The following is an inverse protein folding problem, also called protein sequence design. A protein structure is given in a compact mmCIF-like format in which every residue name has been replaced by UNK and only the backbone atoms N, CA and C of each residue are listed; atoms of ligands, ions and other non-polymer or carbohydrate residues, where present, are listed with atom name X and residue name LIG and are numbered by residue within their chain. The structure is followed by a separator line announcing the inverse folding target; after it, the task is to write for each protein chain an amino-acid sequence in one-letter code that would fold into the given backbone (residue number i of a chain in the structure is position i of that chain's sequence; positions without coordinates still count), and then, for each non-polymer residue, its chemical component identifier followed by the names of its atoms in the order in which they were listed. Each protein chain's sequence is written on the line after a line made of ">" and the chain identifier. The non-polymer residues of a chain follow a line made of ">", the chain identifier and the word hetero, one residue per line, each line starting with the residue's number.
data_IF_228006755975
#
_entry.id   IF_228006755975
#
_cell.length_a   1.000
_cell.length_b   1.000
_cell.length_c   1.000
_cell.angle_alpha   90.00
_cell.angle_beta   90.00
_cell.angle_gamma   90.00
#
_symmetry.space_group_name_H-M   'P 1'
#
loop_
_entity.id
_entity.type
_entity.pdbx_description
1 polymer ?
#
# COMPACT_ATOMS: atom_id res chain seq x y z
N UNK A 1 2.30 -18.10 -7.15
CA UNK A 1 2.35 -17.08 -8.38
C UNK A 1 3.52 -16.72 -8.14
N UNK A 2 4.39 -16.50 -9.91
CA UNK A 2 5.33 -15.55 -10.36
C UNK A 2 5.13 -14.31 -11.17
N UNK A 3 6.02 -13.28 -10.82
CA UNK A 3 5.75 -12.06 -11.80
C UNK A 3 5.93 -12.36 -13.06
N UNK A 4 6.71 -13.31 -13.50
CA UNK A 4 7.25 -14.43 -15.03
C UNK A 4 5.69 -15.00 -15.28
N UNK A 5 5.25 -15.10 -14.53
CA UNK A 5 3.41 -16.00 -15.32
C UNK A 5 2.53 -15.17 -15.64
N UNK A 6 2.33 -14.24 -14.29
CA UNK A 6 1.45 -13.06 -14.49
C UNK A 6 1.76 -12.15 -15.29
N UNK A 7 3.09 -11.61 -15.47
CA UNK A 7 3.88 -10.67 -17.13
C UNK A 7 3.61 -11.64 -18.41
N UNK A 8 3.24 -12.99 -18.56
CA UNK A 8 3.03 -13.61 -19.60
C UNK A 8 1.74 -12.79 -20.49
N UNK A 9 0.81 -13.17 -19.27
CA UNK A 9 -0.69 -12.69 -19.63
C UNK A 9 -1.34 -11.25 -19.66
N UNK A 10 -0.17 -10.46 -19.47
CA UNK A 10 -0.34 -8.89 -19.53
C UNK A 10 -0.05 -8.84 -21.67
N UNK A 11 -1.17 -7.84 -21.89
CA UNK A 11 -1.06 -7.46 -23.18
C UNK A 11 0.40 -7.27 -23.36
N UNK A 12 1.13 -7.62 -24.58
CA UNK A 12 2.22 -7.03 -24.79
C UNK A 12 2.99 -7.38 -24.41
N UNK A 13 3.73 -8.73 -23.60
CA UNK A 13 3.96 -9.64 -22.73
C UNK A 13 5.50 -9.38 -23.63
N UNK A 14 6.12 -8.99 -22.98
CA UNK A 14 7.93 -9.12 -23.23
C UNK A 14 8.62 -10.47 -23.33
N UNK A 15 7.87 -11.68 -22.68
CA UNK A 15 8.28 -12.77 -22.82
C UNK A 15 7.72 -13.56 -24.25
N UNK A 16 8.55 -14.55 -24.83
CA UNK A 16 7.82 -14.80 -26.42
C UNK A 16 6.72 -15.88 -25.94
N UNK A 17 5.75 -15.51 -26.60
CA UNK A 17 4.78 -15.98 -26.26
C UNK A 17 4.18 -16.23 -27.75
N UNK A 18 3.14 -16.99 -28.13
CA UNK A 18 2.53 -17.61 -29.41
C UNK A 18 1.18 -17.13 -29.22
N UNK A 19 1.10 -16.37 -28.76
CA UNK A 19 -0.26 -15.28 -28.84
C UNK A 19 -0.28 -14.31 -27.99
N UNK A 20 -1.03 -12.59 -28.32
CA UNK A 20 -1.22 -11.82 -27.20
C UNK A 20 -1.91 -12.19 -26.47
N UNK A 21 -2.42 -11.90 -25.40
CA UNK A 21 -3.87 -12.00 -24.84
C UNK A 21 -4.69 -10.94 -24.77
N UNK A 22 -4.16 -9.80 -25.11
CA UNK A 22 -4.78 -8.74 -24.98
C UNK A 22 -5.66 -7.91 -23.77
N UNK A 23 -5.22 -8.75 -22.71
CA UNK A 23 -5.39 -7.83 -21.35
C UNK A 23 -4.57 -6.97 -21.01
N UNK A 24 -4.88 -5.97 -21.34
CA UNK A 24 -4.11 -4.17 -20.63
C UNK A 24 -3.85 -4.42 -19.20
N UNK A 25 -5.18 -5.14 -18.54
CA UNK A 25 -4.56 -5.33 -16.95
C UNK A 25 -4.51 -6.82 -16.76
N UNK A 26 -3.88 -7.19 -16.04
CA UNK A 26 -3.68 -8.64 -14.65
C UNK A 26 -3.79 -7.84 -13.24
N UNK A 27 -4.43 -9.47 -12.54
CA UNK A 27 -4.30 -9.15 -11.49
C UNK A 27 -2.01 -9.50 -10.36
N UNK A 28 -1.87 -8.87 -9.76
CA UNK A 28 -0.51 -8.91 -9.64
C UNK A 28 -0.97 -9.47 -8.16
N UNK A 29 -1.06 -10.63 -8.20
CA UNK A 29 -0.88 -11.90 -7.02
C UNK A 29 0.18 -11.62 -6.31
N UNK A 30 1.63 -11.83 -7.34
CA UNK A 30 2.76 -12.10 -6.45
C UNK A 30 3.14 -10.47 -5.56
N UNK A 31 2.82 -9.49 -5.72
CA UNK A 31 3.03 -8.35 -4.92
C UNK A 31 2.27 -7.97 -3.52
N UNK A 32 0.90 -8.84 -4.07
CA UNK A 32 0.12 -8.89 -2.68
C UNK A 32 0.79 -10.03 -1.70
N UNK A 33 1.20 -11.39 -2.16
CA UNK A 33 1.71 -12.08 -1.71
C UNK A 33 2.92 -11.19 -0.85
N UNK A 34 3.71 -11.11 -1.51
CA UNK A 34 4.84 -10.00 -0.79
C UNK A 34 5.06 -8.55 -0.03
N UNK A 35 3.63 -8.16 -0.06
CA UNK A 35 2.97 -7.08 0.56
C UNK A 35 2.38 -7.94 2.15
N UNK A 36 1.80 -8.62 2.14
CA UNK A 36 1.23 -9.78 3.51
C UNK A 36 2.58 -10.03 4.32
N UNK A 37 3.66 -10.64 3.85
CA UNK A 37 4.57 -10.66 4.18
C UNK A 37 5.38 -9.51 4.98
N UNK A 38 5.80 -8.65 3.86
CA UNK A 38 6.42 -7.58 3.90
C UNK A 38 6.09 -6.43 5.39
N UNK A 39 4.88 -6.49 5.84
CA UNK A 39 4.08 -5.31 6.23
C UNK A 39 3.89 -6.44 7.65
N UNK A 40 4.14 -8.07 7.95
CA UNK A 40 4.31 -8.59 9.38
C UNK A 40 5.48 -8.60 9.82
N UNK A 41 6.53 -8.58 8.99
CA UNK A 41 8.22 -8.75 9.33
C UNK A 41 8.36 -7.08 9.71
N UNK A 42 9.23 -7.43 10.80
CA UNK A 42 10.14 -6.39 10.59
C UNK A 42 11.41 -6.22 9.61
N UNK A 43 12.03 -5.00 9.13
CA UNK A 43 12.69 -4.69 8.11
C UNK A 43 14.30 -4.87 9.67
N UNK A 44 14.89 -6.05 9.17
CA UNK A 44 15.96 -6.29 10.27
C UNK A 44 17.42 -6.28 8.87
N UNK A 45 17.38 -6.69 7.88
CA UNK A 45 18.30 -7.28 6.95
C UNK A 45 17.62 -7.48 5.12
N UNK A 46 18.25 -8.01 4.78
CA UNK A 46 18.11 -7.72 3.15
C UNK A 46 16.75 -8.71 2.42
N UNK A 47 16.33 -9.16 3.06
CA UNK A 47 14.97 -10.48 2.77
C UNK A 47 14.00 -10.23 3.76
N UNK A 48 13.53 -9.21 4.50
CA UNK A 48 12.46 -9.64 5.50
C UNK A 48 11.74 -8.10 5.39
N UNK A 49 10.88 -7.94 5.81
CA UNK A 49 9.99 -7.04 6.12
C UNK A 49 9.58 -6.06 4.57
N UNK A 50 9.78 -4.48 5.18
CA UNK A 50 9.89 -3.61 3.55
C UNK A 50 10.64 -3.96 2.40
N UNK A 51 11.75 -4.84 2.55
CA UNK A 51 13.10 -5.49 1.45
C UNK A 51 12.13 -6.06 0.46
N UNK A 52 10.91 -6.65 1.25
CA UNK A 52 10.32 -7.91 0.16
C UNK A 52 9.82 -7.08 -0.96
N UNK A 53 8.88 -5.78 -0.80
CA UNK A 53 8.51 -4.60 -1.65
C UNK A 53 9.55 -4.22 -2.56
N UNK A 54 10.72 -3.65 -2.23
CA UNK A 54 11.73 -3.18 -2.53
C UNK A 54 12.23 -4.31 -3.52
N UNK A 55 12.55 -5.57 -3.31
CA UNK A 55 13.05 -6.76 -4.37
C UNK A 55 11.82 -6.87 -4.97
N UNK A 56 10.55 -7.47 -4.75
CA UNK A 56 9.73 -7.07 -5.97
C UNK A 56 9.36 -6.39 -6.63
N UNK A 57 9.51 -5.19 -6.73
CA UNK A 57 9.31 -3.96 -7.60
C UNK A 57 10.81 -3.63 -8.24
N UNK A 58 11.79 -4.12 -8.08
CA UNK A 58 12.83 -4.28 -8.68
C UNK A 58 12.89 -4.79 -10.50
N UNK A 59 11.78 -5.82 -10.20
CA UNK A 59 11.36 -7.42 -11.30
C UNK A 59 10.33 -6.53 -11.92
N UNK A 60 9.98 -5.31 -11.79
CA UNK A 60 8.99 -4.80 -12.80
C UNK A 60 9.35 -4.34 -14.26
N UNK A 61 10.56 -5.14 -14.59
CA UNK A 61 10.95 -4.87 -16.14
C UNK A 61 10.75 -5.83 -16.85
N UNK A 62 10.06 -6.85 -16.32
CA UNK A 62 9.44 -8.03 -16.77
C UNK A 62 7.89 -7.89 -17.38
N UNK A 63 7.71 -6.86 -16.57
CA UNK A 63 6.08 -6.54 -17.32
C UNK A 63 6.43 -5.55 -18.54
N UNK A 64 4.94 -5.70 -19.34
CA UNK A 64 5.03 -4.86 -20.43
C UNK A 64 4.57 -3.11 -19.92
N UNK A 65 3.64 -3.11 -18.83
CA UNK A 65 2.82 -2.24 -18.35
C UNK A 65 2.84 -2.16 -16.80
N UNK A 66 3.67 -2.07 -15.88
CA UNK A 66 3.59 -2.54 -14.91
C UNK A 66 2.52 -1.41 -14.04
N UNK A 67 1.99 -0.08 -14.51
CA UNK A 67 1.35 0.66 -14.07
C UNK A 67 0.05 0.44 -14.16
N UNK A 68 -0.48 -0.55 -15.54
CA UNK A 68 -1.45 -1.70 -15.30
C UNK A 68 -2.07 -2.68 -14.66
N UNK A 69 -0.69 -3.04 -13.42
CA UNK A 69 -1.44 -4.09 -12.88
C UNK A 69 -2.08 -3.57 -11.72
N UNK A 70 -3.36 -4.95 -11.78
CA UNK A 70 -3.85 -4.99 -10.59
C UNK A 70 -3.77 -5.31 -9.43
N UNK A 71 -3.18 -4.04 -8.41
CA UNK A 71 -2.85 -4.54 -7.24
C UNK A 71 -3.93 -4.51 -6.29
N UNK A 72 -3.73 -5.29 -5.00
CA UNK A 72 -4.48 -5.81 -3.91
C UNK A 72 -3.89 -6.26 -2.56
N UNK A 73 -4.63 -5.90 -1.88
CA UNK A 73 -4.40 -6.64 -0.26
C UNK A 73 -4.55 -8.21 0.04
N UNK A 74 -5.89 -7.85 -0.36
CA UNK A 74 -6.77 -9.15 -0.22
C UNK A 74 -8.14 -9.35 -1.45
N UNK A 75 -8.56 -9.90 -1.30
CA UNK A 75 -9.84 -10.22 -2.19
C UNK A 75 -10.66 -11.46 -1.69
N UNK A 76 -11.84 -11.96 -2.53
CA UNK A 76 -12.50 -12.83 -2.15
C UNK A 76 -12.38 -14.36 -2.07
N UNK A 77 -11.15 -14.79 -2.09
CA UNK A 77 -10.36 -15.87 -2.36
C UNK A 77 -9.09 -15.81 -1.76
N UNK A 78 -8.80 -14.59 -1.01
CA UNK A 78 -7.83 -14.55 -0.01
C UNK A 78 -8.13 -14.48 1.41
N UNK A 79 -7.36 -14.55 2.43
CA UNK A 79 -7.68 -14.59 3.86
C UNK A 79 -7.28 -12.63 3.73
N UNK A 80 -8.58 -12.14 4.63
CA UNK A 80 -8.48 -10.44 4.97
C UNK A 80 -7.23 -10.06 5.34
N UNK A 81 -7.03 -8.99 4.70
CA UNK A 81 -5.29 -8.47 5.48
C UNK A 81 -5.91 -8.21 7.03
N UNK A 82 -6.56 -7.67 7.16
CA UNK A 82 -6.59 -6.89 8.85
C UNK A 82 -7.25 -8.58 9.62
N UNK A 83 -6.60 -8.46 10.65
CA UNK A 83 -6.67 -9.83 10.81
C UNK A 83 -7.20 -9.30 12.77
N UNK A 84 -8.26 -9.32 13.05
CA UNK A 84 -9.09 -8.76 14.05
C UNK A 84 -8.43 -9.02 15.31
N UNK A 85 -7.30 -8.53 15.64
CA UNK A 85 -6.62 -8.53 17.14
C UNK A 85 -6.44 -6.96 17.42
N UNK A 86 -6.38 -6.84 18.91
CA UNK A 86 -6.49 -5.57 19.58
C UNK A 86 -5.30 -4.86 19.20
N UNK A 87 -4.54 -5.11 18.57
CA UNK A 87 -2.86 -4.94 18.88
C UNK A 87 -2.74 -3.64 18.24
N UNK A 88 -2.50 -2.15 18.36
CA UNK A 88 -2.10 -1.38 18.09
C UNK A 88 -1.48 -1.10 16.99
N UNK A 89 -0.59 -2.20 16.99
CA UNK A 89 0.64 -2.70 15.78
C UNK A 89 -0.22 -3.26 14.29
N UNK A 90 -1.14 -4.10 14.88
CA UNK A 90 -2.05 -4.41 13.81
C UNK A 90 -2.62 -3.36 12.92
N UNK A 91 -3.24 -2.28 13.08
CA UNK A 91 -3.55 -1.24 12.59
C UNK A 91 -2.55 -0.78 12.24
N UNK A 92 -1.31 -0.39 12.99
CA UNK A 92 -0.32 0.17 12.14
C UNK A 92 0.33 -0.44 10.46
N UNK A 93 -0.15 -1.86 11.18
CA UNK A 93 0.67 -2.66 9.67
C UNK A 93 -0.64 -2.03 8.40
N UNK A 94 -1.46 -2.26 9.20
CA UNK A 94 -3.01 -1.77 8.50
C UNK A 94 -2.86 -0.86 7.25
N UNK A 95 -2.28 0.54 8.23
CA UNK A 95 -2.34 1.71 7.41
C UNK A 95 -1.07 1.96 6.97
N UNK A 96 -0.11 0.99 6.81
CA UNK A 96 1.17 0.75 6.30
C UNK A 96 1.19 0.11 5.05
N UNK A 97 0.08 -0.90 4.63
CA UNK A 97 -0.28 -1.33 3.73
C UNK A 97 -1.26 -0.32 2.94
N UNK A 98 -2.09 0.25 3.52
CA UNK A 98 -2.82 0.62 2.69
C UNK A 98 -2.25 2.17 1.95
N UNK A 99 -0.92 2.53 2.68
CA UNK A 99 -0.07 3.88 1.90
C UNK A 99 0.44 3.52 1.37
N UNK A 100 0.87 2.19 1.17
CA UNK A 100 1.61 1.53 0.01
C UNK A 100 0.54 0.95 -0.87
N UNK A 101 -0.21 0.97 -0.92
CA UNK A 101 -1.19 0.06 -1.83
C UNK A 101 -1.73 1.54 -2.77
N UNK A 102 -2.12 2.55 -2.11
CA UNK A 102 -2.38 3.92 -3.16
C UNK A 102 -1.07 4.61 -3.24
N UNK A 103 0.02 4.66 -2.69
CA UNK A 103 0.79 5.39 -3.39
C UNK A 103 1.82 4.86 -4.45
N UNK A 104 1.88 3.28 -4.27
CA UNK A 104 3.11 2.46 -5.41
C UNK A 104 2.39 2.39 -6.76
N UNK A 105 2.96 1.96 -7.63
CA UNK A 105 2.59 1.52 -8.77
C UNK A 105 1.50 0.92 -8.66
N UNK A 106 0.70 1.03 -10.34
CA UNK A 106 -0.68 -0.02 -10.28
C UNK A 106 -2.01 0.40 -10.08
N UNK A 107 -3.06 -0.07 -10.50
CA UNK A 107 -4.01 0.38 -10.30
C UNK A 107 -4.95 -0.46 -8.54
N UNK A 108 -5.02 0.28 -8.01
CA UNK A 108 -5.63 -0.54 -6.34
C UNK A 108 -7.16 -0.83 -6.54
N UNK A 109 -7.12 -2.14 -6.17
CA UNK A 109 -8.31 -2.54 -5.88
C UNK A 109 -8.62 -2.83 -4.34
N UNK A 110 -9.86 -2.44 -3.75
CA UNK A 110 -10.28 -2.39 -2.45
C UNK A 110 -11.43 -3.60 -2.31
N UNK A 111 -11.01 -4.81 -1.61
CA UNK A 111 -12.35 -5.65 -1.29
C UNK A 111 -12.97 -4.38 0.05
N UNK A 112 -14.20 -5.05 -0.43
CA UNK A 112 -15.51 -4.46 0.60
C UNK A 112 -15.41 -5.16 1.88
N UNK A 113 -15.67 -4.03 2.87
CA UNK A 113 -15.67 -4.39 4.14
C UNK A 113 -14.07 -3.90 4.77
N UNK A 114 -12.90 -4.06 3.83
CA UNK A 114 -11.34 -3.32 4.43
C UNK A 114 -11.46 -2.16 4.83
N UNK A 115 -12.09 -1.47 4.89
CA UNK A 115 -12.30 -0.02 5.15
C UNK A 115 -13.06 0.34 6.62
N UNK A 116 -13.16 -0.96 6.98
CA UNK A 116 -14.09 -1.13 8.38
C UNK A 116 -13.21 -2.56 9.17
N UNK A 117 -12.57 -2.94 8.80
CA UNK A 117 -11.95 -3.99 9.52
C UNK A 117 -12.13 -5.06 9.53
N UNK A 118 -12.50 -5.83 8.63
CA UNK A 118 -13.50 -7.04 8.27
C UNK A 118 -12.29 -8.38 7.85
N UNK A 119 -12.70 -8.76 9.14
CA UNK A 119 -11.40 -9.94 9.25
C UNK A 119 -12.10 -11.47 8.98
N UNK A 120 -11.51 -12.55 8.53
CA UNK A 120 -11.33 -13.71 8.20
C UNK A 120 -10.41 -14.30 7.42
N UNK A 121 -10.22 -15.51 8.04
CA UNK A 121 -8.92 -16.36 7.16
C UNK A 121 -9.63 -17.83 6.37
N UNK A 122 -8.72 -17.58 5.08
CA UNK A 122 -9.33 -18.61 4.20
C UNK A 122 -9.27 -20.00 4.57
N UNK A 123 -8.40 -20.13 5.98
CA UNK A 123 -8.73 -21.61 6.22
C UNK A 123 -9.55 -21.66 6.88
N UNK A 124 -10.65 -20.97 7.34
CA UNK A 124 -11.75 -21.57 7.93
C UNK A 124 -13.02 -21.22 6.96
N UNK A 125 -12.82 -21.16 5.60
CA UNK A 125 -14.20 -21.43 4.65
C UNK A 125 -14.63 -20.01 3.87
N UNK A 126 -14.90 -19.85 2.85
CA UNK A 126 -15.09 -18.69 1.57
C UNK A 126 -16.32 -18.16 2.67
N UNK A 127 -17.01 -18.95 2.93
CA UNK A 127 -18.18 -18.53 3.58
C UNK A 127 -18.05 -16.70 4.78
N UNK A 128 -17.13 -16.98 5.32
CA UNK A 128 -16.50 -15.96 6.44
C UNK A 128 -15.97 -15.32 5.35
N UNK A 129 -14.67 -15.21 4.73
CA UNK A 129 -14.30 -14.31 3.66
C UNK A 129 -15.10 -13.41 3.15
N UNK A 130 -16.86 -14.23 2.39
CA UNK A 130 -17.46 -13.21 1.86
C UNK A 130 -18.93 -13.15 2.82
N UNK A 131 -18.45 -12.92 3.73
CA UNK A 131 -19.62 -13.00 4.88
C UNK A 131 -20.54 -11.11 4.49
N UNK A 132 -22.06 -10.83 4.68
CA UNK A 132 -22.18 -9.62 4.46
C UNK A 132 -21.39 -8.62 4.70
N UNK A 133 -21.69 -7.59 4.40
CA UNK A 133 -21.18 -6.00 5.11
C UNK A 133 -22.34 -5.83 5.99
N UNK A 134 -22.14 -5.52 7.73
CA UNK A 134 -22.72 -5.29 8.67
C UNK A 134 -23.47 -3.64 8.35
N UNK A 135 -24.67 -4.04 8.11
CA UNK A 135 -25.60 -3.27 7.32
C UNK A 135 -26.04 -3.49 6.13
N UNK A 136 -27.50 -2.57 5.84
CA UNK A 136 -28.52 -2.39 5.21
C UNK A 136 -29.06 -3.27 5.00
N UNK A 137 -29.70 -4.43 5.98
CA UNK A 137 -30.38 -5.40 6.51
C UNK A 137 -31.39 -4.82 7.07
N UNK A 138 -32.66 -5.13 7.16
CA UNK A 138 -33.93 -4.53 8.19
C UNK A 138 -33.61 -5.38 9.16
N UNK A 139 -32.83 -6.77 9.43
CA UNK A 139 -33.02 -7.40 10.65
C UNK A 139 -31.38 -7.34 10.77
N UNK A 140 -30.83 -6.05 10.35
CA UNK A 140 -28.85 -6.16 10.95
C UNK A 140 -29.14 -5.52 12.55
N UNK A 141 -28.38 -6.04 12.90
CA UNK A 141 -28.39 -5.64 14.71
C UNK A 141 -27.08 -4.35 14.35
N UNK A 142 -26.43 -4.03 13.50
CA UNK A 142 -25.64 -3.50 13.46
C UNK A 142 -25.72 -2.68 11.57
N UNK A 143 -25.40 -1.49 11.86
CA UNK A 143 -25.47 -0.39 10.44
C UNK A 143 -24.20 -0.13 10.35
N UNK A 144 -22.79 -0.50 9.97
CA UNK A 144 -21.34 0.14 9.98
C UNK A 144 -21.34 1.06 8.52
N UNK A 145 -22.36 1.13 7.66
CA UNK A 145 -22.75 2.59 6.52
C UNK A 145 -22.87 3.97 7.39
N UNK A 146 -23.12 3.60 8.23
CA UNK A 146 -23.67 4.56 9.35
C UNK A 146 -21.76 4.80 10.20
N UNK A 147 -21.80 6.52 10.41
CA UNK A 147 -20.24 6.60 11.36
C UNK A 147 -20.63 6.30 12.55
N UNK A 148 -22.22 6.62 13.35
CA UNK A 148 -22.14 6.62 14.85
C UNK A 148 -22.13 5.29 15.07
N UNK A 149 -22.70 3.94 14.22
CA UNK A 149 -22.30 2.49 14.47
C UNK A 149 -20.97 1.66 13.78
N UNK A 150 -20.27 2.34 13.86
CA UNK A 150 -18.45 2.27 13.72
C UNK A 150 -17.81 1.92 14.95
N UNK A 151 -16.95 1.01 15.49
CA UNK A 151 -16.31 1.13 16.54
C UNK A 151 -15.38 2.34 16.29
N UNK A 152 -14.82 2.86 17.25
CA UNK A 152 -13.52 3.91 17.23
C UNK A 152 -12.66 3.71 16.18
N UNK A 153 -11.74 2.05 16.76
CA UNK A 153 -10.94 1.69 15.36
C UNK A 153 -11.23 1.61 14.09
N UNK A 154 -12.61 1.41 13.83
CA UNK A 154 -13.40 1.07 12.22
C UNK A 154 -13.88 2.62 11.70
N UNK A 155 -14.30 3.88 12.86
CA UNK A 155 -14.05 5.15 12.16
C UNK A 155 -12.38 5.42 11.69
N UNK A 156 -11.72 4.96 12.80
CA UNK A 156 -10.20 5.60 12.06
C UNK A 156 -9.55 4.77 11.03
N UNK A 157 -10.35 3.62 11.03
CA UNK A 157 -9.75 2.73 9.44
C UNK A 157 -10.62 3.78 8.18
N UNK A 158 -11.38 3.78 8.50
CA UNK A 158 -12.43 4.42 7.18
C UNK A 158 -11.87 5.92 7.22
N UNK A 159 -11.66 6.89 8.14
CA UNK A 159 -11.07 7.94 7.99
C UNK A 159 -9.85 7.87 7.01
N UNK A 160 -9.26 7.08 8.02
CA UNK A 160 -7.50 6.99 7.34
C UNK A 160 -7.73 6.53 5.68
N UNK A 161 -8.61 5.47 5.19
CA UNK A 161 -8.55 5.26 3.77
C UNK A 161 -9.08 6.15 3.05
N UNK A 162 -10.75 6.82 3.16
CA UNK A 162 -11.36 7.58 2.87
C UNK A 162 -10.25 9.08 2.48
N UNK A 163 -9.31 9.27 3.48
CA UNK A 163 -8.41 10.77 3.33
C UNK A 163 -7.21 10.19 1.98
N UNK A 164 -6.60 8.99 2.47
CA UNK A 164 -5.70 8.83 1.47
C UNK A 164 -6.50 8.63 -0.15
N UNK A 165 -7.80 8.17 -0.44
CA UNK A 165 -8.33 7.54 -1.69
C UNK A 165 -8.96 9.32 -1.92
N UNK A 166 -9.65 10.07 -1.57
CA UNK A 166 -10.06 11.31 -1.83
C UNK A 166 -8.46 12.32 -2.31
N UNK A 167 -7.32 12.51 -1.58
CA UNK A 167 -6.38 12.84 -2.28
C UNK A 167 -5.84 12.41 -3.41
N UNK A 168 -5.99 10.81 -3.75
CA UNK A 168 -5.14 10.48 -4.78
C UNK A 168 -6.05 10.36 -5.54
N UNK A 169 -7.60 10.87 -6.03
CA UNK A 169 -7.97 11.08 -6.62
C UNK A 169 -8.02 12.35 -7.76
N UNK A 170 -7.24 12.74 -7.21
CA UNK A 170 -6.72 14.23 -7.91
C UNK A 170 -5.57 14.35 -7.73
N UNK A 171 -4.48 13.26 -7.83
CA UNK A 171 -2.86 13.44 -7.55
C UNK A 171 -2.09 12.77 -9.00
N UNK A 172 -2.00 13.93 -9.56
CA UNK A 172 -1.68 12.95 -10.95
C UNK A 172 0.18 12.07 -11.10
N UNK A 173 0.70 12.43 -9.93
CA UNK A 173 2.16 11.73 -9.48
C UNK A 173 1.48 10.49 -9.56
N UNK A 174 0.62 10.32 -8.40
CA UNK A 174 0.38 8.82 -8.27
C UNK A 174 -0.60 8.33 -9.57
N UNK A 175 -1.17 8.99 -10.01
CA UNK A 175 -1.83 8.69 -11.15
C UNK A 175 -1.02 8.39 -12.19
N UNK A 176 -0.32 8.87 -12.92
CA UNK A 176 0.61 8.65 -14.03
C UNK A 176 1.75 9.09 -13.75
N UNK A 177 2.43 9.10 -12.45
CA UNK A 177 3.65 9.27 -12.10
C UNK A 177 4.71 7.96 -12.16
N UNK A 178 5.87 8.18 -12.75
CA UNK A 178 6.95 6.88 -12.77
C UNK A 178 7.33 6.78 -10.97
N UNK A 179 7.43 5.53 -10.84
CA UNK A 179 8.37 5.21 -9.76
C UNK A 179 9.94 5.13 -9.51
N UNK A 180 10.24 5.70 -8.69
CA UNK A 180 11.70 5.78 -8.16
C UNK A 180 11.48 5.15 -6.62
N UNK A 181 12.03 4.40 -6.64
CA UNK A 181 12.94 3.34 -4.98
C UNK A 181 14.06 3.43 -4.83
N UNK A 182 14.31 3.63 -3.31
CA UNK A 182 15.74 3.08 -2.85
C UNK A 182 15.94 2.01 -2.02
N UNK A 183 16.78 1.23 -2.04
CA UNK A 183 16.58 -0.49 -0.89
C UNK A 183 16.72 0.47 0.45
N UNK A 184 15.70 -0.39 1.15
CA UNK A 184 15.74 -0.40 2.34
C UNK A 184 17.12 0.23 3.21
N UNK A 185 17.11 1.07 4.06
CA UNK A 185 18.22 1.01 4.82
C UNK A 185 17.80 1.18 6.32
N UNK A 186 18.24 0.99 7.04
CA UNK A 186 17.80 1.03 8.83
C UNK A 186 16.12 0.62 8.93
N UNK A 187 15.29 -0.38 8.09
CA UNK A 187 14.20 -0.21 7.95
C UNK A 187 13.67 0.42 7.41
N UNK A 188 14.63 1.87 7.04
CA UNK A 188 13.63 2.95 6.37
C UNK A 188 13.27 2.80 4.90
N UNK A 189 12.52 2.34 4.06
CA UNK A 189 12.08 1.86 2.65
C UNK A 189 11.92 3.38 2.21
N UNK A 190 12.49 4.31 0.92
CA UNK A 190 11.91 5.44 0.50
C UNK A 190 11.60 5.51 -0.82
N UNK A 191 10.52 5.74 -1.39
CA UNK A 191 10.20 6.00 -3.06
C UNK A 191 9.64 7.42 -3.58
N UNK A 192 9.46 7.81 -4.53
CA UNK A 192 9.14 8.59 -5.32
C UNK A 192 8.40 8.25 -6.50
N UNK A 193 6.65 8.88 -6.28
CA UNK A 193 5.96 9.15 -7.57
C UNK A 193 6.15 10.79 -7.97
N UNK A 194 6.45 10.52 -9.42
CA UNK A 194 6.84 11.94 -10.40
C UNK A 194 5.95 11.85 -11.35
N UNK A 195 5.42 13.12 -11.86
CA UNK A 195 5.01 13.29 -13.23
C UNK A 195 5.06 14.53 -12.98
N UNK A 196 5.50 15.30 -14.33
CA UNK A 196 6.33 16.45 -14.48
C UNK A 196 6.63 17.02 -13.71
N UNK A 197 6.59 18.63 -12.96
CA UNK A 197 7.03 18.86 -11.70
C UNK A 197 6.03 18.39 -10.06
N UNK A 198 5.94 17.50 -10.54
CA UNK A 198 4.51 17.08 -9.08
C UNK A 198 5.25 15.59 -8.81
N UNK A 199 5.70 15.82 -7.66
CA UNK A 199 5.88 14.83 -6.76
C UNK A 199 5.27 14.54 -5.49
N UNK A 200 5.25 12.81 -5.17
CA UNK A 200 5.05 12.78 -4.12
C UNK A 200 6.06 11.60 -3.48
N UNK A 201 7.09 11.74 -2.14
CA UNK A 201 7.53 11.20 -1.50
C UNK A 201 7.28 10.94 -0.55
N UNK A 202 7.72 9.03 -0.37
CA UNK A 202 7.13 8.24 0.71
C UNK A 202 8.11 7.89 1.58
N UNK A 203 8.23 7.71 2.64
CA UNK A 203 8.70 7.16 3.57
C UNK A 203 8.27 6.38 4.98
N UNK A 204 8.43 4.81 4.53
CA UNK A 204 7.97 3.67 5.49
C UNK A 204 9.14 3.31 6.57
N UNK A 205 8.65 3.40 7.98
CA UNK A 205 9.29 2.69 9.14
C UNK A 205 9.10 1.05 9.27
N UNK A 206 9.84 0.47 8.64
CA UNK A 206 9.24 -1.62 8.76
C UNK A 206 9.74 -1.45 10.25
N UNK A 207 10.36 -0.55 11.43
CA UNK A 207 10.56 -1.36 12.79
C UNK A 207 9.61 -0.96 13.30
N UNK A 208 9.60 -1.77 14.67
CA UNK A 208 8.55 -1.31 15.80
C UNK A 208 8.77 -0.10 16.70
N UNK A 209 10.69 0.46 16.28
CA UNK A 209 10.73 1.44 17.45
C UNK A 209 11.06 2.82 16.40
N UNK A 210 10.71 3.58 16.59
CA UNK A 210 11.43 5.02 16.29
C UNK A 210 12.66 4.89 15.68
N UNK A 211 12.51 5.67 14.46
CA UNK A 211 14.33 6.04 13.43
C UNK A 211 14.69 7.24 12.91
N UNK A 212 15.95 7.56 13.48
CA UNK A 212 16.03 8.94 13.02
C UNK A 212 16.54 8.42 11.38
N UNK A 213 15.87 9.60 10.62
CA UNK A 213 16.40 9.17 9.24
C UNK A 213 17.02 10.67 8.70
N UNK A 214 18.93 10.10 7.93
CA UNK A 214 19.58 10.96 7.24
C UNK A 214 18.91 10.95 5.92
N UNK A 215 18.14 12.22 5.67
CA UNK A 215 17.80 12.30 4.68
C UNK A 215 18.80 12.97 3.09
N UNK A 216 20.44 12.56 3.60
CA UNK A 216 21.62 12.99 2.33
C UNK A 216 21.06 12.04 1.05
N UNK A 217 20.71 11.31 1.63
CA UNK A 217 20.65 10.06 0.51
C UNK A 217 19.50 9.96 -0.31
N UNK A 218 18.89 11.08 0.08
CA UNK A 218 16.97 11.08 -0.52
C UNK A 218 16.92 12.25 -0.78
N UNK A 219 18.28 13.72 -1.36
CA UNK A 219 18.20 14.15 -1.69
C UNK A 219 17.17 14.53 -3.34
N UNK A 220 17.63 13.80 -4.26
CA UNK A 220 17.09 13.37 -5.64
C UNK A 220 15.67 13.60 -5.66
N UNK A 221 14.62 13.32 -3.89
CA UNK A 221 12.93 12.91 -4.45
C UNK A 221 13.07 13.61 -3.36
N UNK A 222 14.02 14.91 -2.89
CA UNK A 222 13.34 15.80 -2.12
C UNK A 222 13.33 17.32 -3.14
N UNK A 223 13.03 17.56 -3.96
CA UNK A 223 13.21 18.84 -4.34
C UNK A 223 12.65 20.51 -3.75
N UNK A 224 12.89 20.30 -2.26
CA UNK A 224 12.34 22.01 -1.68
C UNK A 224 12.92 21.05 -0.43
N UNK A 225 13.01 22.38 0.35
CA UNK A 225 13.15 22.61 2.02
C UNK A 225 11.88 22.35 2.60
N UNK A 226 10.75 22.34 2.42
CA UNK A 226 9.57 21.53 2.84
C UNK A 226 8.66 21.04 2.13
N UNK A 227 7.67 19.96 2.22
CA UNK A 227 6.39 19.93 1.64
C UNK A 227 5.16 19.37 2.80
N UNK A 228 3.76 19.34 2.35
CA UNK A 228 2.95 18.92 2.50
C UNK A 228 2.83 17.81 2.80
N UNK A 229 2.90 17.08 4.36
CA UNK A 229 2.60 15.95 4.84
C UNK A 229 1.08 15.61 4.69
N UNK A 230 0.80 14.74 4.14
CA UNK A 230 -0.58 14.60 3.26
C UNK A 230 -1.78 13.99 4.44
N UNK A 231 -0.63 12.70 5.03
CA UNK A 231 -1.32 12.19 6.65
C UNK A 231 -2.12 13.33 7.37
N UNK A 232 -1.23 13.99 8.22
CA UNK A 232 -1.65 15.24 8.90
C UNK A 232 -2.12 16.70 8.31
N UNK A 233 -1.74 16.84 7.09
CA UNK A 233 -2.40 18.34 6.09
C UNK A 233 -1.08 19.35 7.06
N UNK A 234 0.07 19.33 7.31
CA UNK A 234 1.12 20.24 8.05
C UNK A 234 1.85 20.18 7.01
N UNK A 235 2.97 21.55 7.69
CA UNK A 235 4.18 21.16 5.91
C UNK A 235 4.85 21.28 7.06
N UNK A 236 5.87 20.21 6.37
CA UNK A 236 6.88 19.25 7.14
C UNK A 236 8.01 20.06 6.68
N UNK A 237 9.43 20.64 7.44
CA UNK A 237 10.54 21.27 7.25
C UNK A 237 11.66 19.69 6.86
N UNK A 238 12.56 19.84 5.88
CA UNK A 238 13.24 18.84 5.20
C UNK A 238 14.66 18.98 5.65
N UNK A 239 15.18 19.08 7.05
CA UNK A 239 16.10 19.59 7.17
C UNK A 239 17.24 18.39 7.02
N UNK A 240 18.48 17.69 7.66
CA UNK A 240 19.11 17.00 7.52
C UNK A 240 18.97 15.64 7.83
N UNK A 241 18.11 16.08 9.19
CA UNK A 241 17.48 14.70 9.73
C UNK A 241 15.78 14.74 9.55
N UNK A 242 14.99 13.18 10.39
CA UNK A 242 13.68 13.16 9.69
C UNK A 242 13.33 11.98 11.07
N UNK A 243 12.80 11.97 11.76
CA UNK A 243 12.48 11.24 12.50
C UNK A 243 10.91 10.58 12.97
N UNK A 244 10.82 9.26 12.47
CA UNK A 244 9.64 8.20 11.97
C UNK A 244 9.50 7.14 13.21
N UNK A 245 8.16 7.60 13.40
CA UNK A 245 8.07 6.70 14.65
C UNK A 245 7.78 5.33 14.09
N UNK A 246 8.12 4.07 15.18
CA UNK A 246 7.76 2.89 14.61
C UNK A 246 6.17 2.37 13.38
N UNK A 247 6.76 1.32 13.20
CA UNK A 247 5.56 1.12 12.25
C UNK A 247 4.82 2.64 11.39
N UNK A 248 5.74 3.72 11.34
CA UNK A 248 5.59 5.13 10.77
C UNK A 248 5.46 5.35 9.60
N UNK A 249 4.60 6.56 9.15
CA UNK A 249 4.56 6.46 7.20
C UNK A 249 4.71 8.62 7.25
N UNK A 250 5.42 8.57 6.34
CA UNK A 250 5.07 10.21 5.74
C UNK A 250 4.78 10.17 4.58
N UNK A 251 4.16 10.60 4.26
CA UNK A 251 3.52 10.99 2.69
C UNK A 251 3.71 12.42 2.13
N UNK A 252 4.93 12.90 1.59
CA UNK A 252 5.58 14.27 1.52
C UNK A 252 4.75 14.93 0.02
N UNK A 253 4.08 15.47 -0.46
CA UNK A 253 3.49 16.23 -1.29
C UNK A 253 4.27 17.50 -1.71
N UNK A 254 4.87 17.63 -2.74
CA UNK A 254 5.31 18.99 -3.26
C UNK A 254 5.28 19.83 -4.93
#
# INVERSE_FOLDING_TARGET
>A
NSNVLVSFWQKDSKLAAPRNSNLRTVMDFPLMEHMNRAFDEETTDWSGGLFRLYDYLTQDLVYAAPMNLLIFLDNHDTSRFYRNDEDTKNLNRYKQALAFLFTTRGIPQIYYGTEILMAADKANGDGLLRCDYPGGWQSGLRNCFQNANRTARQREAFDYMQKLLQWRKGNEAIAKGTLKHFAPNKGIYAYERKYGNKSVTVFMNGNDKEQSIDLTPYKEILPKASALDVLTGTKVGLGKELTLSGRGILILEF
#
